data_IF_304425165415
#
_entry.id   IF_304425165415
#
_cell.length_a   1.000
_cell.length_b   1.000
_cell.length_c   1.000
_cell.angle_alpha   90.00
_cell.angle_beta   90.00
_cell.angle_gamma   90.00
#
_symmetry.space_group_name_H-M   'P 1'
#
loop_
_entity.id
_entity.type
_entity.pdbx_description
1 polymer ?
#
# COMPACT_ATOMS: atom_id res chain seq x y z
N UNK A 1 0.08 27.55 35.42
CA UNK A 1 0.36 28.42 33.60
C UNK A 1 1.01 27.48 32.20
N UNK A 2 2.23 26.99 32.88
CA UNK A 2 2.78 26.63 31.36
C UNK A 2 1.76 25.09 30.90
N UNK A 3 1.05 23.99 31.68
CA UNK A 3 0.10 22.92 30.80
C UNK A 3 -1.27 23.46 30.40
N UNK A 4 -1.62 25.10 30.88
CA UNK A 4 -2.78 25.42 30.03
C UNK A 4 -1.90 25.70 28.78
N UNK A 5 -1.05 26.58 29.18
CA UNK A 5 -0.29 26.82 27.16
C UNK A 5 -0.21 25.78 26.30
N UNK A 6 0.53 24.52 27.19
CA UNK A 6 0.66 23.09 26.38
C UNK A 6 -0.37 22.37 25.36
N UNK A 7 -1.60 22.92 26.56
CA UNK A 7 -3.28 22.22 26.19
C UNK A 7 -3.50 22.68 25.04
N UNK A 8 -3.45 24.19 24.95
CA UNK A 8 -4.37 25.46 24.05
C UNK A 8 -2.96 24.99 22.76
N UNK A 9 -2.32 24.73 22.94
CA UNK A 9 -0.87 24.60 21.47
C UNK A 9 -1.02 23.01 20.64
N UNK A 10 -1.26 22.23 21.47
CA UNK A 10 -1.08 21.11 21.31
C UNK A 10 -1.33 20.04 19.55
N UNK A 11 -2.46 20.63 19.20
CA UNK A 11 -2.90 20.51 17.85
C UNK A 11 -1.49 20.65 17.22
N UNK A 12 -1.33 22.29 17.16
CA UNK A 12 -0.15 23.15 16.85
C UNK A 12 1.46 22.53 16.20
N UNK A 13 1.65 21.65 17.82
CA UNK A 13 2.54 20.81 17.78
C UNK A 13 2.87 19.36 17.17
N UNK A 14 1.39 19.25 16.76
CA UNK A 14 0.80 17.90 16.12
C UNK A 14 1.42 17.86 14.67
N UNK A 15 1.04 19.43 14.21
CA UNK A 15 1.10 20.00 12.89
C UNK A 15 2.14 20.22 12.63
N UNK A 16 3.11 21.05 13.33
CA UNK A 16 4.41 21.29 12.76
C UNK A 16 5.28 20.70 13.39
N UNK A 17 5.26 19.49 13.96
CA UNK A 17 5.97 18.01 13.63
C UNK A 17 5.89 17.59 12.58
N UNK A 18 4.44 16.92 12.30
CA UNK A 18 4.43 16.60 11.07
C UNK A 18 4.67 17.19 9.55
N UNK A 19 4.70 18.71 9.71
CA UNK A 19 4.93 19.42 8.46
C UNK A 19 6.57 19.16 8.28
N UNK A 20 7.48 19.84 9.69
CA UNK A 20 8.54 19.56 9.84
C UNK A 20 9.54 18.35 9.32
N UNK A 21 8.92 17.23 9.57
CA UNK A 21 8.90 16.14 9.56
C UNK A 21 8.78 15.70 7.83
N UNK A 22 7.52 16.23 7.42
CA UNK A 22 7.39 16.12 5.79
C UNK A 22 8.24 17.06 4.74
N UNK A 23 8.54 18.14 5.39
CA UNK A 23 9.23 18.84 4.46
C UNK A 23 10.75 19.08 4.68
N UNK A 24 11.53 18.06 5.39
CA UNK A 24 12.61 17.71 6.07
C UNK A 24 13.49 17.88 5.02
N UNK A 25 14.57 18.55 4.42
CA UNK A 25 15.57 18.25 3.02
C UNK A 25 16.65 17.60 3.66
N UNK A 26 16.95 17.85 4.80
CA UNK A 26 18.57 17.26 4.69
C UNK A 26 18.69 16.43 6.34
N UNK A 27 18.23 16.13 7.15
CA UNK A 27 18.18 14.95 8.07
C UNK A 27 18.52 15.41 9.55
N UNK A 28 17.84 16.57 9.39
CA UNK A 28 17.72 17.48 11.31
C UNK A 28 16.22 16.87 11.93
N UNK A 29 16.70 16.03 13.03
CA UNK A 29 15.31 15.48 13.41
C UNK A 29 14.48 16.51 14.63
N UNK A 30 14.54 17.69 14.07
CA UNK A 30 13.60 19.20 14.89
C UNK A 30 12.61 18.48 15.01
N UNK A 31 11.80 17.76 14.09
CA UNK A 31 10.45 17.06 14.49
C UNK A 31 10.50 16.59 15.61
N UNK A 32 11.26 16.14 16.25
CA UNK A 32 11.22 15.21 17.77
C UNK A 32 10.77 16.13 18.73
N UNK A 33 11.07 17.46 18.55
CA UNK A 33 10.51 18.14 19.69
C UNK A 33 9.22 18.66 19.53
N UNK A 34 8.90 18.38 18.44
CA UNK A 34 7.45 18.84 18.26
C UNK A 34 6.69 17.56 19.11
N UNK A 35 6.53 16.72 18.46
CA UNK A 35 6.33 14.98 18.96
C UNK A 35 6.72 15.02 20.44
N UNK A 36 7.63 15.72 21.04
CA UNK A 36 7.72 15.28 22.69
C UNK A 36 6.77 15.94 23.31
N UNK A 37 6.49 17.31 22.53
CA UNK A 37 6.20 18.63 23.20
C UNK A 37 4.15 18.23 23.15
N UNK A 38 4.18 17.46 21.99
CA UNK A 38 3.03 16.84 21.92
C UNK A 38 2.51 15.71 22.78
N UNK A 39 3.20 14.69 22.97
CA UNK A 39 3.34 13.73 24.43
C UNK A 39 3.40 14.64 25.47
N UNK A 40 3.88 14.89 25.74
CA UNK A 40 3.43 16.08 27.30
C UNK A 40 2.58 16.56 27.34
N UNK A 41 1.71 17.25 26.57
CA UNK A 41 0.50 17.67 26.10
C UNK A 41 -0.71 16.48 26.44
N UNK A 42 -0.60 15.53 25.98
CA UNK A 42 -1.28 13.90 26.26
C UNK A 42 -1.27 13.34 28.09
N UNK A 43 -0.30 13.52 28.18
CA UNK A 43 0.20 13.07 30.05
C UNK A 43 -0.56 13.55 30.97
N UNK A 44 -0.30 15.04 30.57
CA UNK A 44 -0.74 16.51 31.68
C UNK A 44 -1.61 17.07 31.69
N UNK A 45 -2.68 16.64 31.02
CA UNK A 45 -4.56 17.28 30.62
C UNK A 45 -5.22 16.24 31.15
N UNK A 46 -5.76 16.21 31.95
CA UNK A 46 -7.26 14.96 32.46
C UNK A 46 -8.42 15.54 31.59
N UNK A 47 -8.86 16.84 31.80
CA UNK A 47 -10.21 17.76 31.73
C UNK A 47 -9.86 17.17 30.32
N UNK A 48 -9.00 18.06 29.09
CA UNK A 48 -9.54 18.77 27.61
C UNK A 48 -9.54 17.06 27.28
N UNK A 49 -9.51 15.43 27.32
CA UNK A 49 -9.56 14.46 26.43
C UNK A 49 -10.86 14.67 25.77
N UNK A 50 -11.49 14.63 26.62
CA UNK A 50 -13.38 13.71 26.46
C UNK A 50 -14.03 14.48 25.17
N UNK A 51 -13.45 15.97 26.07
CA UNK A 51 -14.60 16.99 25.18
C UNK A 51 -13.98 17.40 23.76
N UNK A 52 -13.15 17.64 23.84
CA UNK A 52 -12.27 17.72 22.34
C UNK A 52 -11.57 16.93 21.85
N UNK A 53 -11.17 17.14 20.43
CA UNK A 53 -10.54 16.31 19.37
C UNK A 53 -9.41 15.73 19.49
N UNK A 54 -8.55 14.33 20.29
CA UNK A 54 -7.45 14.40 20.21
C UNK A 54 -6.59 14.79 18.90
N UNK A 55 -7.03 15.00 17.55
CA UNK A 55 -6.29 15.25 16.56
C UNK A 55 -7.43 16.39 15.50
N UNK A 56 -6.72 17.38 14.97
CA UNK A 56 -7.50 18.68 13.88
C UNK A 56 -7.27 17.56 12.72
N UNK A 57 -8.71 16.74 12.47
CA UNK A 57 -8.71 16.02 11.53
C UNK A 57 -8.48 16.82 9.92
N UNK A 58 -8.98 18.23 10.04
CA UNK A 58 -9.21 19.37 8.94
C UNK A 58 -7.39 19.38 8.22
N UNK A 59 -6.90 19.52 9.21
CA UNK A 59 -5.52 19.69 9.49
C UNK A 59 -4.43 18.53 8.71
N UNK A 60 -4.66 17.13 9.03
CA UNK A 60 -4.38 15.91 8.77
C UNK A 60 -4.89 15.68 6.97
N UNK A 61 -5.91 16.08 7.36
CA UNK A 61 -6.19 16.15 5.81
C UNK A 61 -5.97 17.22 4.62
N UNK A 62 -5.42 18.17 5.01
CA UNK A 62 -4.70 18.97 4.12
C UNK A 62 -3.19 18.42 4.13
N UNK A 63 -2.69 17.71 5.12
CA UNK A 63 -1.29 16.98 4.89
C UNK A 63 -1.33 15.61 4.13
N UNK A 64 -2.30 15.40 4.02
CA UNK A 64 -2.57 13.96 2.96
C UNK A 64 -2.88 14.61 1.49
N UNK A 65 -3.72 15.30 1.03
CA UNK A 65 -3.40 16.06 0.00
C UNK A 65 -2.29 16.44 -0.22
N UNK A 66 -1.50 17.21 0.27
CA UNK A 66 0.03 17.55 0.12
C UNK A 66 1.02 16.58 0.11
N UNK A 67 1.36 15.59 0.88
CA UNK A 67 1.66 14.23 0.47
C UNK A 67 1.49 13.44 -0.72
N UNK A 68 -0.04 13.48 -0.96
CA UNK A 68 -0.16 12.88 -2.23
C UNK A 68 0.55 13.53 -3.51
N UNK A 69 0.43 15.03 -3.40
CA UNK A 69 0.80 15.60 -4.13
C UNK A 69 2.21 15.18 -4.60
N UNK A 70 2.47 15.32 -3.52
CA UNK A 70 4.20 15.36 -3.09
C UNK A 70 4.75 14.18 -3.73
N UNK A 71 4.65 13.34 -3.45
CA UNK A 71 4.35 11.86 -3.56
C UNK A 71 4.46 11.89 -5.42
N UNK A 72 3.10 11.77 -6.24
CA UNK A 72 3.16 12.02 -7.12
C UNK A 72 4.09 12.82 -7.84
N UNK A 73 4.14 14.26 -7.53
CA UNK A 73 5.33 14.73 -8.15
C UNK A 73 6.78 14.11 -8.02
N UNK A 74 6.79 13.25 -6.97
CA UNK A 74 8.11 12.61 -6.82
C UNK A 74 8.01 11.72 -7.93
N UNK A 75 7.62 10.71 -8.21
CA UNK A 75 6.86 9.64 -9.30
C UNK A 75 7.50 10.24 -10.56
N UNK A 76 6.71 11.60 -11.03
CA UNK A 76 7.47 11.66 -12.60
C UNK A 76 8.50 12.39 -12.72
N UNK A 77 8.96 12.83 -11.30
CA UNK A 77 10.43 13.52 -10.95
C UNK A 77 11.55 12.56 -11.55
N UNK A 78 11.51 11.52 -10.55
CA UNK A 78 12.04 9.87 -10.71
C UNK A 78 11.79 9.97 -12.44
N UNK A 79 10.49 9.77 -12.87
CA UNK A 79 10.80 9.46 -14.43
C UNK A 79 11.54 10.15 -15.34
N UNK A 80 11.30 11.48 -15.43
CA UNK A 80 12.19 12.39 -15.87
C UNK A 80 13.76 12.75 -15.33
N UNK A 81 14.44 12.23 -14.48
CA UNK A 81 15.52 11.85 -14.00
C UNK A 81 16.00 10.58 -14.37
N UNK A 82 15.38 10.33 -15.06
CA UNK A 82 16.37 8.35 -15.30
C UNK A 82 16.62 7.57 -14.26
N UNK A 83 15.87 7.87 -12.72
CA UNK A 83 15.85 7.42 -11.36
C UNK A 83 15.22 6.21 -11.23
N UNK A 84 14.39 5.32 -12.00
CA UNK A 84 13.75 4.16 -12.47
C UNK A 84 14.85 3.33 -12.66
N UNK A 85 15.12 2.47 -12.01
CA UNK A 85 16.30 1.55 -12.38
C UNK A 85 15.19 0.61 -13.46
N UNK A 86 16.43 -0.23 -14.68
CA UNK A 86 15.76 -0.49 -15.45
C UNK A 86 15.26 -2.28 -15.86
N UNK A 87 14.77 -2.29 -14.57
CA UNK A 87 14.59 -4.04 -14.31
C UNK A 87 13.14 -3.74 -14.93
N UNK A 88 12.04 -3.64 -13.50
CA UNK A 88 10.57 -3.81 -13.54
C UNK A 88 9.95 -3.05 -15.00
N UNK A 89 10.38 -1.86 -14.71
CA UNK A 89 9.87 -0.70 -15.39
C UNK A 89 10.29 -1.00 -16.74
N UNK A 90 11.82 -1.14 -17.31
CA UNK A 90 11.65 -1.25 -18.91
C UNK A 90 11.57 -2.74 -19.41
N UNK A 91 11.22 -3.65 -18.48
CA UNK A 91 10.82 -5.05 -18.27
C UNK A 91 9.21 -4.70 -19.16
N UNK A 92 8.28 -4.20 -18.75
CA UNK A 92 6.72 -3.94 -18.81
C UNK A 92 6.97 -2.75 -20.32
N UNK A 93 7.58 -2.71 -20.42
CA UNK A 93 8.29 -1.26 -21.62
C UNK A 93 8.79 -1.95 -22.67
N UNK A 94 9.18 -2.73 -22.90
CA UNK A 94 10.00 -3.66 -23.80
C UNK A 94 9.32 -4.81 -24.51
N UNK A 95 7.94 -5.09 -23.38
CA UNK A 95 7.42 -6.22 -24.03
C UNK A 95 6.03 -5.24 -24.41
N UNK A 96 5.57 -4.21 -23.80
CA UNK A 96 4.53 -4.05 -24.53
C UNK A 96 4.86 -2.47 -25.96
N UNK A 97 6.13 -1.96 -26.42
CA UNK A 97 6.67 -1.60 -27.65
C UNK A 97 7.22 -3.24 -28.71
N UNK A 98 7.18 -4.29 -27.81
CA UNK A 98 7.30 -5.38 -29.08
C UNK A 98 5.93 -5.38 -29.49
N UNK A 99 5.12 -5.52 -29.19
CA UNK A 99 3.60 -6.33 -29.34
C UNK A 99 3.20 -5.20 -29.85
N UNK A 100 3.64 -3.97 -29.79
CA UNK A 100 2.96 -2.96 -31.15
C UNK A 100 3.41 -2.95 -31.69
N UNK A 101 4.79 -3.19 -32.03
CA UNK A 101 5.63 -2.72 -33.38
C UNK A 101 5.61 -3.99 -34.02
N UNK A 102 6.02 -5.43 -33.40
CA UNK A 102 6.29 -6.36 -33.80
C UNK A 102 4.61 -7.34 -33.82
N UNK A 103 3.32 -7.20 -32.79
CA UNK A 103 2.38 -7.84 -33.25
C UNK A 103 3.32 -9.39 -31.78
N UNK A 104 4.07 -9.12 -31.47
CA UNK A 104 4.82 -10.06 -30.57
C UNK A 104 4.56 -9.77 -28.86
N UNK A 105 4.15 -10.45 -28.22
CA UNK A 105 4.31 -10.15 -26.36
C UNK A 105 5.15 -11.39 -26.17
N UNK A 106 6.71 -10.86 -26.16
CA UNK A 106 8.17 -11.91 -26.37
C UNK A 106 9.10 -11.22 -25.77
N UNK A 107 9.58 -11.63 -24.59
CA UNK A 107 10.88 -11.38 -24.05
C UNK A 107 12.03 -11.99 -24.52
N UNK A 108 12.69 -10.25 -25.05
CA UNK A 108 14.06 -11.18 -26.11
C UNK A 108 15.04 -11.25 -25.08
N UNK A 109 15.34 -10.64 -23.55
CA UNK A 109 16.39 -11.20 -22.77
C UNK A 109 16.04 -12.66 -22.68
N UNK A 110 14.88 -12.95 -22.06
CA UNK A 110 14.96 -14.50 -21.83
C UNK A 110 14.64 -15.51 -22.77
N UNK A 111 14.10 -15.02 -24.25
CA UNK A 111 13.37 -15.91 -25.04
C UNK A 111 12.55 -16.16 -24.95
N UNK A 112 11.69 -16.03 -24.64
CA UNK A 112 10.13 -16.67 -23.90
C UNK A 112 9.31 -15.71 -24.37
N UNK A 113 7.67 -16.20 -24.20
CA UNK A 113 6.86 -15.36 -24.44
C UNK A 113 6.57 -14.22 -23.16
N UNK A 114 6.37 -13.45 -23.05
CA UNK A 114 5.85 -12.60 -21.69
C UNK A 114 4.91 -12.80 -20.77
N UNK A 115 4.45 -13.79 -21.12
CA UNK A 115 3.24 -15.17 -20.44
C UNK A 115 4.16 -15.91 -20.17
N UNK A 116 5.04 -16.02 -20.40
CA UNK A 116 5.89 -17.03 -19.90
C UNK A 116 6.53 -16.87 -18.81
N UNK A 117 6.97 -15.66 -18.87
CA UNK A 117 7.65 -14.75 -17.40
C UNK A 117 6.56 -14.36 -16.35
N UNK A 118 5.61 -13.63 -16.50
CA UNK A 118 4.19 -13.13 -15.72
C UNK A 118 3.14 -13.11 -16.28
N UNK A 119 2.12 -13.95 -16.04
CA UNK A 119 1.02 -13.92 -16.39
C UNK A 119 -0.03 -12.66 -16.01
N UNK A 120 -0.29 -12.22 -17.35
CA UNK A 120 -0.54 -10.71 -17.11
C UNK A 120 -2.03 -10.44 -18.11
N UNK A 121 -2.71 -11.00 -18.64
CA UNK A 121 -3.69 -11.30 -19.33
C UNK A 121 -4.98 -10.04 -19.79
N UNK A 122 -4.83 -9.53 -18.73
CA UNK A 122 -5.76 -8.23 -18.56
C UNK A 122 -4.85 -6.50 -18.53
N UNK A 123 -3.79 -6.96 -18.48
CA UNK A 123 -2.63 -6.03 -18.02
C UNK A 123 -2.49 -5.47 -19.87
N UNK A 124 -1.95 -6.81 -20.22
CA UNK A 124 -1.32 -6.77 -21.78
C UNK A 124 -2.54 -5.71 -22.86
N UNK A 125 -4.27 -6.22 -23.12
CA UNK A 125 -4.84 -4.97 -23.85
C UNK A 125 -4.97 -3.47 -23.21
N UNK A 126 -5.46 -3.53 -21.81
CA UNK A 126 -5.32 -2.09 -21.11
C UNK A 126 -4.31 -1.30 -21.09
N UNK A 127 -3.07 -1.63 -21.04
CA UNK A 127 -1.23 -0.87 -21.36
C UNK A 127 -1.32 -0.75 -23.23
N UNK A 128 -2.16 -1.56 -23.67
CA UNK A 128 -1.79 -1.72 -25.25
C UNK A 128 -2.45 -0.28 -26.01
N UNK A 129 -3.90 -0.02 -25.26
CA UNK A 129 -4.61 1.09 -25.64
C UNK A 129 -3.75 2.31 -25.69
N UNK A 130 -2.89 2.25 -24.37
CA UNK A 130 -2.37 3.62 -23.75
C UNK A 130 -0.79 3.74 -25.28
N UNK A 131 -0.19 2.47 -25.08
CA UNK A 131 1.05 2.38 -26.27
C UNK A 131 0.34 2.82 -27.58
N UNK A 132 -0.86 2.80 -27.84
CA UNK A 132 -1.33 3.05 -29.56
C UNK A 132 -1.31 4.60 -29.66
N UNK A 133 -2.02 5.14 -28.53
CA UNK A 133 -1.46 6.63 -28.44
C UNK A 133 -0.33 7.28 -28.24
N UNK A 134 0.53 6.91 -27.95
CA UNK A 134 2.22 6.89 -27.86
C UNK A 134 2.82 6.28 -27.04
N UNK A 135 4.17 5.72 -27.42
CA UNK A 135 4.42 4.65 -27.40
C UNK A 135 5.86 5.14 -26.32
N UNK A 136 4.98 5.41 -24.89
CA UNK A 136 6.17 5.74 -23.46
C UNK A 136 6.18 4.93 -22.47
N UNK A 137 7.09 4.55 -21.87
CA UNK A 137 6.98 4.07 -20.34
C UNK A 137 6.22 5.03 -19.29
N UNK A 138 6.27 6.11 -19.62
CA UNK A 138 5.13 7.41 -19.15
C UNK A 138 4.27 6.86 -18.55
N UNK A 139 3.44 6.37 -19.56
CA UNK A 139 1.96 5.24 -19.29
C UNK A 139 1.87 4.66 -17.60
N UNK A 140 2.91 3.51 -17.54
CA UNK A 140 2.92 2.69 -16.27
C UNK A 140 3.26 4.33 -15.19
N UNK A 141 3.87 4.88 -15.29
CA UNK A 141 4.30 5.39 -14.29
C UNK A 141 2.90 6.39 -13.98
N UNK A 142 2.35 6.90 -14.62
CA UNK A 142 0.96 7.90 -14.78
C UNK A 142 -0.05 6.86 -14.27
N UNK A 143 -0.49 5.49 -14.56
CA UNK A 143 -0.73 4.57 -14.28
C UNK A 143 -0.96 4.21 -12.35
N UNK A 144 0.35 4.35 -12.48
CA UNK A 144 0.81 3.76 -10.61
C UNK A 144 0.41 5.09 -10.29
N UNK A 145 0.32 6.34 -9.93
CA UNK A 145 -0.35 7.80 -9.15
C UNK A 145 -0.84 7.78 -9.35
N UNK A 146 -1.98 6.81 -10.77
CA UNK A 146 -3.51 7.35 -11.00
C UNK A 146 -4.00 6.10 -9.74
N UNK A 147 -3.73 4.64 -10.02
CA UNK A 147 -3.72 4.00 -8.81
C UNK A 147 -3.89 4.51 -7.15
N UNK A 148 -2.48 5.17 -6.85
CA UNK A 148 -2.58 5.64 -5.22
C UNK A 148 -3.62 6.99 -5.06
N UNK A 149 -3.82 7.62 -6.06
CA UNK A 149 -4.62 8.80 -6.13
C UNK A 149 -6.17 8.16 -5.82
N UNK A 150 -7.03 7.45 -6.78
CA UNK A 150 -8.07 6.56 -6.74
C UNK A 150 -8.02 5.79 -5.12
N UNK A 151 -7.01 5.08 -4.89
CA UNK A 151 -7.16 4.58 -3.48
C UNK A 151 -7.48 5.21 -2.37
N UNK A 152 -6.86 6.66 -2.57
CA UNK A 152 -7.23 7.76 -1.49
C UNK A 152 -8.21 8.15 -1.25
N UNK A 153 -8.33 8.51 -2.11
CA UNK A 153 -9.69 9.45 -3.03
C UNK A 153 -11.11 8.84 -2.64
N UNK A 154 -11.29 7.30 -2.80
CA UNK A 154 -12.54 6.42 -2.54
C UNK A 154 -11.96 6.43 -0.92
N UNK A 155 -11.19 6.01 -0.20
CA UNK A 155 -10.46 5.81 1.20
C UNK A 155 -11.50 6.90 1.97
N UNK A 156 -11.05 8.12 1.64
CA UNK A 156 -11.10 9.39 2.17
C UNK A 156 -13.06 9.56 2.28
N UNK A 157 -13.58 8.88 1.44
CA UNK A 157 -15.37 8.86 1.21
C UNK A 157 -15.45 7.64 2.03
N UNK A 158 -15.20 7.01 2.76
CA UNK A 158 -15.37 5.77 3.59
C UNK A 158 -15.46 5.94 4.77
N UNK A 159 -14.87 7.01 5.21
CA UNK A 159 -15.24 7.70 6.64
C UNK A 159 -13.93 8.86 6.67
N UNK A 160 -15.05 10.18 6.80
CA UNK A 160 -14.35 11.25 6.51
C UNK A 160 -13.61 11.96 8.04
N UNK A 161 -13.82 11.21 8.69
CA UNK A 161 -13.56 11.62 10.52
C UNK A 161 -12.38 10.57 10.58
N UNK A 162 -11.97 9.36 10.14
CA UNK A 162 -11.12 8.22 10.87
C UNK A 162 -10.06 8.14 9.55
N UNK A 163 -10.52 8.16 8.66
CA UNK A 163 -9.46 7.94 7.02
C UNK A 163 -8.77 8.49 7.08
N UNK A 164 -8.40 10.05 7.20
CA UNK A 164 -7.11 10.51 7.39
C UNK A 164 -6.23 9.96 7.86
N UNK A 165 -6.65 9.93 9.34
CA UNK A 165 -5.72 9.24 10.01
C UNK A 165 -4.93 7.33 9.82
N UNK A 166 -5.31 6.56 9.63
CA UNK A 166 -5.26 5.40 8.92
C UNK A 166 -4.36 6.27 7.19
N UNK A 167 -4.69 7.29 6.69
CA UNK A 167 -4.28 7.47 5.41
C UNK A 167 -2.63 7.65 5.72
N UNK A 168 -2.24 8.54 6.81
CA UNK A 168 -1.22 9.01 7.37
C UNK A 168 -0.29 7.72 7.26
N UNK A 169 -0.67 6.40 7.75
CA UNK A 169 -0.16 5.14 8.32
C UNK A 169 0.26 4.89 7.03
N UNK A 170 -0.67 4.41 5.91
CA UNK A 170 -0.68 4.20 4.91
C UNK A 170 0.52 4.80 4.41
N UNK A 171 -0.10 6.37 3.94
CA UNK A 171 1.23 6.91 2.86
C UNK A 171 2.36 7.49 3.33
N UNK A 172 2.12 8.08 4.82
CA UNK A 172 4.08 8.12 5.11
C UNK A 172 4.23 7.77 6.50
N UNK A 173 3.52 6.62 6.95
CA UNK A 173 5.06 5.88 7.80
C UNK A 173 5.14 4.15 7.89
N UNK A 174 3.89 3.69 6.58
CA UNK A 174 4.46 2.06 6.20
C UNK A 174 5.67 2.18 5.45
N UNK A 175 6.45 2.24 5.63
CA UNK A 175 7.66 1.83 5.73
C UNK A 175 7.57 0.58 4.26
N UNK A 176 7.20 -0.23 4.52
CA UNK A 176 6.64 -1.35 3.24
C UNK A 176 5.87 -0.83 2.20
N UNK A 177 4.87 -0.27 2.33
CA UNK A 177 4.03 0.54 1.32
C UNK A 177 4.62 1.69 0.36
N UNK A 178 5.47 2.58 1.59
CA UNK A 178 6.27 3.32 0.96
C UNK A 178 7.47 3.24 0.08
N UNK A 179 7.72 1.87 0.22
CA UNK A 179 8.80 0.92 -0.63
C UNK A 179 8.58 0.89 -1.72
N UNK A 180 7.10 0.53 -1.90
CA UNK A 180 5.97 -0.55 -3.10
C UNK A 180 6.06 0.85 -3.88
N UNK A 181 5.33 1.74 -3.29
CA UNK A 181 4.98 3.40 -4.23
C UNK A 181 6.47 3.95 -4.84
N UNK A 182 7.58 3.62 -4.53
CA UNK A 182 8.64 4.32 -4.61
C UNK A 182 9.58 3.51 -5.43
N UNK A 183 9.17 2.12 -5.54
CA UNK A 183 9.64 1.01 -6.69
C UNK A 183 9.48 1.59 -7.67
N UNK A 184 9.76 0.43 -9.02
CA UNK A 184 9.61 0.45 -10.06
C UNK A 184 8.45 0.20 -10.41
N UNK A 185 7.62 0.46 -11.55
CA UNK A 185 6.34 0.05 -12.02
C UNK A 185 6.30 -1.38 -11.83
N UNK A 186 5.33 -2.12 -11.42
CA UNK A 186 5.52 -3.07 -11.61
C UNK A 186 3.89 -3.55 -11.75
N UNK A 187 3.51 -4.68 -12.52
CA UNK A 187 2.09 -5.22 -12.94
C UNK A 187 0.69 -4.62 -11.14
N UNK A 188 1.32 -5.00 -10.11
CA UNK A 188 0.90 -5.12 -9.12
C UNK A 188 0.16 -3.42 -8.48
N UNK A 189 1.56 -2.71 -8.57
CA UNK A 189 0.99 -1.57 -8.91
C UNK A 189 -0.41 -0.84 -8.79
N UNK A 190 -1.55 -1.31 -10.01
CA UNK A 190 -3.01 -0.99 -9.95
C UNK A 190 -3.35 -1.47 -8.99
N UNK A 191 -2.83 -2.95 -8.13
CA UNK A 191 -3.95 -3.29 -7.13
C UNK A 191 -4.42 -2.32 -6.03
N UNK A 192 -3.60 -1.64 -5.20
CA UNK A 192 -4.34 -0.36 -4.33
C UNK A 192 -5.70 0.01 -4.89
N UNK A 193 -5.64 0.44 -5.95
CA UNK A 193 -7.13 1.49 -6.67
C UNK A 193 -8.06 -0.16 -7.02
N UNK A 194 -8.00 -1.06 -7.58
CA UNK A 194 -8.65 -2.19 -7.56
C UNK A 194 -9.08 -2.74 -6.20
N UNK A 195 -8.30 -2.94 -5.40
CA UNK A 195 -9.12 -3.28 -4.03
C UNK A 195 -9.67 -2.62 -2.92
N UNK A 196 -9.70 -1.19 -3.54
CA UNK A 196 -10.50 -0.10 -3.08
C UNK A 196 -11.65 0.15 -3.58
N UNK A 197 -12.13 -0.13 -5.36
CA UNK A 197 -12.82 -0.33 -6.04
C UNK A 197 -13.55 -1.39 -5.36
N UNK A 198 -13.10 -1.97 -5.72
CA UNK A 198 -13.65 -3.70 -5.18
C UNK A 198 -14.38 -3.78 -3.56
N UNK A 199 -13.45 -3.26 -2.55
CA UNK A 199 -14.17 -2.87 -1.50
C UNK A 199 -15.73 -1.97 -1.34
N UNK A 200 -15.41 -0.99 -2.02
CA UNK A 200 -16.82 0.21 -2.38
C UNK A 200 -17.85 0.13 -3.16
N UNK A 201 -17.31 -0.88 -4.31
CA UNK A 201 -18.86 -1.63 -5.05
C UNK A 201 -19.13 -2.58 -4.15
N UNK A 202 -18.43 -3.54 -3.17
CA UNK A 202 -19.45 -3.92 -2.46
C UNK A 202 -20.48 -3.36 -1.18
N UNK A 203 -19.90 -2.49 -0.63
CA UNK A 203 -20.22 -1.18 0.20
C UNK A 203 -21.65 -0.76 -0.43
N UNK A 204 -21.48 -0.41 -1.78
CA UNK A 204 -22.26 0.50 -2.73
C UNK A 204 -23.59 -0.82 -3.43
N UNK A 205 -22.83 -1.58 -3.21
CA UNK A 205 -24.29 -3.10 -3.88
C UNK A 205 -24.22 -3.10 -5.64
N UNK A 206 -22.66 -2.05 -5.88
CA UNK A 206 -22.84 -2.36 -7.42
C UNK A 206 -21.72 -3.82 -7.93
N UNK A 207 -23.20 -4.57 -8.25
CA UNK A 207 -22.14 -5.94 -8.54
C UNK A 207 -21.74 -6.11 -10.08
N UNK A 208 -22.23 -4.78 -11.11
CA UNK A 208 -21.13 -4.67 -12.67
C UNK A 208 -19.70 -4.52 -12.02
N UNK A 209 -19.54 -3.30 -11.05
CA UNK A 209 -18.15 -2.54 -10.87
C UNK A 209 -17.84 -3.98 -10.15
N UNK A 210 -18.19 -4.27 -9.14
CA UNK A 210 -17.56 -5.70 -8.70
C UNK A 210 -16.86 -6.90 -9.35
N UNK A 211 -17.88 -7.41 -10.45
CA UNK A 211 -17.22 -8.70 -10.97
C UNK A 211 -16.14 -8.02 -12.21
N UNK A 212 -16.42 -6.78 -12.74
CA UNK A 212 -15.44 -6.23 -13.90
C UNK A 212 -14.11 -5.96 -13.03
N UNK A 213 -13.91 -5.73 -12.02
CA UNK A 213 -12.79 -4.82 -11.35
C UNK A 213 -12.06 -6.65 -10.69
N UNK A 214 -13.38 -7.46 -10.06
CA UNK A 214 -12.98 -8.37 -9.61
C UNK A 214 -11.75 -9.28 -10.85
N UNK A 215 -12.59 -9.70 -12.33
CA UNK A 215 -11.84 -10.51 -12.83
C UNK A 215 -10.96 -9.77 -13.65
N UNK A 216 -10.90 -8.80 -14.10
CA UNK A 216 -9.57 -7.75 -14.10
C UNK A 216 -8.43 -7.70 -13.23
N UNK A 217 -8.61 -7.95 -12.02
CA UNK A 217 -7.67 -8.24 -11.02
C UNK A 217 -6.92 -9.37 -11.50
N UNK A 218 -7.49 -10.29 -11.81
CA UNK A 218 -6.96 -11.57 -11.66
C UNK A 218 -5.46 -11.79 -12.94
N UNK A 219 -6.23 -10.89 -13.85
CA UNK A 219 -5.41 -10.86 -15.04
C UNK A 219 -4.07 -10.14 -14.93
N UNK A 220 -3.64 -9.36 -13.51
CA UNK A 220 -2.67 -8.25 -13.31
C UNK A 220 -1.22 -9.46 -13.52
N UNK A 221 -1.62 -9.87 -12.51
CA UNK A 221 -0.40 -11.07 -12.22
C UNK A 221 -0.81 -12.16 -11.54
N UNK A 222 0.18 -13.39 -11.53
CA UNK A 222 -0.25 -15.14 -11.04
C UNK A 222 -0.37 -14.67 -9.60
N UNK A 223 0.30 -13.73 -9.17
CA UNK A 223 -0.30 -13.67 -7.58
C UNK A 223 -1.33 -13.20 -7.24
N UNK A 224 -1.94 -12.44 -7.88
CA UNK A 224 -3.14 -11.48 -7.76
C UNK A 224 -4.48 -12.21 -7.83
N UNK A 225 -4.57 -13.60 -7.65
CA UNK A 225 -5.41 -14.64 -7.21
C UNK A 225 -5.44 -14.49 -5.63
N UNK A 226 -5.05 -14.10 -4.93
CA UNK A 226 -4.86 -13.47 -3.53
C UNK A 226 -6.08 -12.40 -3.05
N UNK A 227 -6.11 -11.64 -4.18
CA UNK A 227 -7.48 -10.59 -3.76
C UNK A 227 -8.58 -11.70 -3.88
N UNK A 228 -8.41 -12.38 -4.69
CA UNK A 228 -10.01 -12.91 -4.63
C UNK A 228 -10.22 -13.68 -3.40
N UNK A 229 -9.24 -14.51 -2.89
CA UNK A 229 -9.02 -15.12 -1.56
C UNK A 229 -9.18 -14.65 -0.50
N UNK A 230 -8.74 -13.00 -0.72
CA UNK A 230 -8.95 -12.19 0.67
C UNK A 230 -10.50 -11.48 0.77
N UNK A 231 -11.04 -11.09 -0.78
CA UNK A 231 -12.78 -11.18 -0.67
C UNK A 231 -13.34 -12.23 -0.78
N UNK A 232 -13.15 -13.04 -0.63
CA UNK A 232 -14.06 -14.30 -0.32
C UNK A 232 -13.62 -14.62 0.75
N UNK A 233 -12.57 -14.94 1.68
CA UNK A 233 -12.70 -14.91 3.05
C UNK A 233 -13.63 -13.70 3.93
N UNK A 234 -13.75 -12.24 2.86
CA UNK A 234 -14.62 -10.99 3.81
C UNK A 234 -15.51 -11.22 3.55
N UNK A 235 -16.18 -12.16 2.17
CA UNK A 235 -17.61 -12.76 2.10
C UNK A 235 -18.18 -13.72 3.10
N UNK A 236 -16.87 -14.92 3.72
CA UNK A 236 -17.03 -15.99 4.40
C UNK A 236 -17.76 -15.67 5.61
N UNK A 237 -16.74 -14.80 6.54
CA UNK A 237 -16.76 -14.29 7.79
C UNK A 237 -17.29 -12.84 8.16
N UNK A 238 -17.20 -12.20 7.05
CA UNK A 238 -18.24 -10.34 7.32
C UNK A 238 -19.52 -10.02 6.89
N UNK A 239 -19.61 -10.74 5.35
CA UNK A 239 -20.90 -10.92 4.54
C UNK A 239 -21.58 -11.99 5.66
N UNK A 240 -21.12 -13.15 6.26
CA UNK A 240 -21.49 -14.33 6.17
C UNK A 240 -22.41 -14.94 4.61
N UNK A 241 -21.84 -14.90 4.14
CA UNK A 241 -22.40 -15.44 2.49
C UNK A 241 -21.35 -16.43 2.61
N UNK A 242 -21.44 -17.44 3.06
CA UNK A 242 -20.43 -18.57 3.12
C UNK A 242 -20.39 -19.04 1.91
N UNK A 243 -21.14 -19.77 1.18
CA UNK A 243 -21.41 -20.57 -0.22
C UNK A 243 -20.41 -19.57 -1.57
N UNK A 244 -21.34 -18.30 -1.10
CA UNK A 244 -20.45 -17.58 -2.21
C UNK A 244 -18.79 -16.98 -2.04
N UNK A 245 -18.57 -16.79 -0.78
CA UNK A 245 -16.99 -16.28 -0.63
C UNK A 245 -16.13 -17.51 -0.44
N UNK A 246 -16.67 -18.74 -0.20
CA UNK A 246 -15.97 -19.88 -0.21
C UNK A 246 -15.29 -20.42 -1.83
N UNK A 247 -16.44 -19.98 -3.00
CA UNK A 247 -16.61 -20.05 -4.16
C UNK A 247 -15.54 -19.34 -4.86
N UNK A 248 -15.65 -17.97 -4.74
CA UNK A 248 -14.53 -16.74 -5.19
C UNK A 248 -13.40 -17.31 -4.25
N UNK A 249 -13.03 -17.76 -3.17
CA UNK A 249 -11.86 -17.95 -2.44
C UNK A 249 -10.94 -19.23 -3.48
N UNK A 250 -11.94 -20.11 -3.30
CA UNK A 250 -11.69 -21.43 -4.24
C UNK A 250 -11.46 -21.25 -6.04
N UNK A 251 -12.12 -20.16 -6.34
CA UNK A 251 -11.69 -19.85 -7.90
C UNK A 251 -10.14 -18.79 -7.49
N UNK A 252 -9.62 -18.39 -6.98
CA UNK A 252 -8.48 -17.33 -6.38
C UNK A 252 -7.56 -18.23 -6.40
N UNK A 253 -7.90 -18.98 -5.62
CA UNK A 253 -6.70 -20.34 -5.19
C UNK A 253 -6.41 -21.34 -6.56
N UNK A 254 -7.46 -21.74 -7.25
CA UNK A 254 -7.33 -23.03 -8.40
C UNK A 254 -6.94 -21.67 -9.13
N UNK A 255 -6.70 -20.44 -9.54
CA UNK A 255 -6.18 -19.71 -10.54
C UNK A 255 -4.83 -19.59 -10.35
N UNK A 256 -4.15 -19.37 -9.13
CA UNK A 256 -2.83 -19.15 -8.63
C UNK A 256 -2.36 -20.17 -9.35
N UNK A 257 -2.99 -22.06 -8.66
CA UNK A 257 -2.17 -23.11 -8.66
C UNK A 257 -2.14 -23.37 -10.76
N UNK A 258 -3.21 -23.19 -10.98
CA UNK A 258 -3.16 -23.51 -12.66
C UNK A 258 -2.09 -22.48 -13.33
N UNK A 259 -2.48 -21.09 -13.12
CA UNK A 259 -1.67 -20.55 -13.54
C UNK A 259 0.18 -21.15 -13.60
N UNK A 260 0.97 -20.83 -12.39
CA UNK A 260 1.72 -21.31 -11.66
C UNK A 260 2.06 -22.64 -12.75
N UNK A 261 1.46 -23.82 -12.48
CA UNK A 261 2.06 -24.95 -12.82
C UNK A 261 1.56 -25.34 -14.12
N UNK A 262 0.89 -24.65 -15.22
CA UNK A 262 0.39 -24.99 -16.62
C UNK A 262 0.51 -23.92 -16.80
N UNK A 263 0.11 -23.00 -16.96
CA UNK A 263 0.03 -21.85 -18.31
C UNK A 263 1.62 -21.33 -18.14
N UNK A 264 2.17 -20.67 -17.14
CA UNK A 264 3.20 -20.11 -17.29
C UNK A 264 4.10 -21.22 -17.94
N UNK A 265 4.09 -22.60 -17.37
CA UNK A 265 5.53 -23.69 -17.90
C UNK A 265 5.05 -23.51 -19.62
N UNK A 266 3.44 -23.32 -20.28
CA UNK A 266 3.21 -23.55 -21.24
C UNK A 266 3.77 -22.48 -21.99
N UNK A 267 3.44 -21.53 -21.49
CA UNK A 267 4.42 -20.04 -22.34
C UNK A 267 5.53 -20.05 -22.37
N UNK A 268 6.05 -20.55 -21.18
CA UNK A 268 8.24 -20.22 -21.06
C UNK A 268 8.62 -21.25 -22.13
N UNK A 269 7.70 -21.95 -22.39
CA UNK A 269 8.71 -23.80 -23.52
C UNK A 269 10.20 -23.91 -22.50
N UNK A 270 9.81 -23.69 -21.42
CA UNK A 270 11.00 -24.32 -20.13
C UNK A 270 10.62 -25.57 -19.57
N UNK A 271 11.38 -27.05 -19.19
CA UNK A 271 11.19 -27.72 -18.12
C UNK A 271 11.46 -27.66 -16.43
N UNK A 272 12.32 -26.59 -16.96
CA UNK A 272 13.03 -26.19 -15.72
C UNK A 272 11.89 -25.03 -15.25
N UNK A 273 10.98 -25.62 -14.08
CA UNK A 273 10.34 -24.97 -13.72
C UNK A 273 10.72 -24.50 -12.26
N UNK A 274 11.79 -23.77 -12.38
CA UNK A 274 12.10 -23.40 -10.34
C UNK A 274 10.94 -22.78 -9.56
N UNK A 275 10.75 -24.25 -8.74
CA UNK A 275 9.47 -23.96 -8.05
C UNK A 275 9.95 -22.11 -7.63
N UNK A 276 8.81 -21.70 -6.66
CA UNK A 276 9.23 -20.47 -6.08
C UNK A 276 9.51 -21.43 -5.09
N UNK A 277 10.52 -21.11 -4.38
CA UNK A 277 11.42 -21.02 -3.13
C UNK A 277 10.38 -21.51 -2.02
N UNK A 278 9.24 -22.03 -1.86
CA UNK A 278 8.27 -22.20 -0.88
C UNK A 278 9.05 -22.35 0.47
N UNK A 279 9.12 -21.88 1.21
CA UNK A 279 9.86 -22.15 2.67
C UNK A 279 9.38 -21.38 3.63
N UNK A 280 8.20 -22.16 4.54
CA UNK A 280 7.66 -21.68 5.54
C UNK A 280 8.83 -21.16 7.07
N UNK A 281 9.75 -22.33 7.05
CA UNK A 281 9.80 -22.39 8.76
C UNK A 281 11.74 -21.09 7.96
N UNK A 282 11.94 -20.67 6.70
CA UNK A 282 13.39 -20.19 6.51
C UNK A 282 13.03 -18.71 7.41
N UNK A 283 14.66 -18.38 7.65
CA UNK A 283 14.83 -17.19 8.20
C UNK A 283 13.32 -16.42 9.12
N UNK A 284 12.47 -16.95 10.02
CA UNK A 284 11.71 -16.91 10.93
C UNK A 284 11.74 -15.18 11.93
N UNK A 285 13.24 -14.87 12.13
CA UNK A 285 13.22 -13.84 12.21
C UNK A 285 12.87 -12.66 11.29
N UNK A 286 13.50 -12.69 10.57
CA UNK A 286 13.19 -11.55 9.18
C UNK A 286 11.82 -11.85 9.16
N UNK A 287 10.78 -12.81 9.12
CA UNK A 287 9.62 -12.95 8.83
C UNK A 287 8.40 -12.07 9.83
N UNK A 288 9.06 -12.57 11.30
CA UNK A 288 8.56 -11.33 12.47
C UNK A 288 8.41 -10.23 12.06
N UNK A 289 9.60 -9.81 12.25
CA UNK A 289 9.92 -8.40 11.49
C UNK A 289 9.10 -8.13 10.41
N UNK A 290 9.31 -8.56 9.34
CA UNK A 290 8.00 -8.21 8.45
C UNK A 290 6.42 -8.01 8.32
N UNK A 291 5.82 -8.97 9.78
CA UNK A 291 4.82 -9.06 10.16
C UNK A 291 4.75 -7.47 10.78
N UNK A 292 5.66 -7.30 11.68
CA UNK A 292 6.06 -6.24 12.85
C UNK A 292 5.58 -4.96 11.69
N UNK A 293 6.60 -5.30 11.32
CA UNK A 293 7.08 -3.71 10.43
C UNK A 293 5.47 -3.62 8.95
N UNK A 294 4.68 -4.63 8.77
CA UNK A 294 3.45 -4.13 8.09
C UNK A 294 2.30 -3.89 9.00
N UNK A 295 2.38 -4.02 10.03
CA UNK A 295 1.21 -3.85 10.80
C UNK A 295 1.10 -2.98 11.86
N UNK A 296 2.55 -2.76 12.47
CA UNK A 296 2.71 -1.62 13.52
C UNK A 296 2.62 -0.13 12.63
N UNK A 297 2.39 0.21 11.92
CA UNK A 297 2.37 1.70 11.15
C UNK A 297 0.67 1.93 11.37
N UNK A 298 -0.06 0.79 11.43
CA UNK A 298 -2.00 0.82 11.50
C UNK A 298 -2.02 0.57 13.34
N UNK A 299 -0.51 0.33 13.95
CA UNK A 299 -1.17 0.61 15.36
C UNK A 299 -1.30 -1.32 15.67
N UNK A 300 -1.29 -1.97 14.46
CA UNK A 300 -1.95 -3.40 14.60
C UNK A 300 -3.49 -3.51 15.10
N UNK A 301 -4.58 -2.58 14.34
CA UNK A 301 -5.78 -2.12 13.97
C UNK A 301 -6.40 -3.40 14.35
N UNK A 302 -5.96 -4.25 12.72
CA UNK A 302 -6.41 -5.35 12.39
C UNK A 302 -6.61 -6.79 13.24
N UNK A 303 -6.19 -6.70 14.34
CA UNK A 303 -5.93 -7.53 15.73
C UNK A 303 -7.13 -7.48 16.62
N UNK A 304 -7.58 -6.24 16.33
CA UNK A 304 -8.89 -5.96 17.39
C UNK A 304 -9.79 -6.86 17.15
N UNK A 305 -10.13 -7.03 15.49
CA UNK A 305 -11.08 -8.26 14.91
C UNK A 305 -10.59 -9.01 14.26
N UNK A 306 -10.89 -10.41 14.56
CA UNK A 306 -10.30 -11.66 14.07
C UNK A 306 -10.71 -12.03 12.69
N UNK A 307 -12.02 -11.19 11.98
CA UNK A 307 -12.13 -11.29 10.88
C UNK A 307 -11.55 -10.40 9.77
N UNK A 308 -11.46 -9.36 9.85
CA UNK A 308 -10.63 -8.46 9.13
C UNK A 308 -9.63 -8.46 9.36
N UNK A 309 -8.75 -9.58 10.76
CA UNK A 309 -7.03 -10.26 10.67
C UNK A 309 -7.66 -11.09 9.45
N UNK A 310 -8.15 -11.63 9.29
CA UNK A 310 -8.64 -12.81 8.83
C UNK A 310 -8.12 -12.50 6.48
N UNK A 311 -9.20 -11.67 6.64
CA UNK A 311 -9.09 -10.77 5.49
C UNK A 311 -7.69 -10.01 5.07
N UNK A 312 -7.16 -10.12 5.61
CA UNK A 312 -5.54 -10.01 5.18
C UNK A 312 -4.39 -10.68 5.44
N UNK A 313 -4.47 -11.84 5.96
CA UNK A 313 -3.90 -13.12 6.22
C UNK A 313 -3.95 -14.01 4.46
N UNK A 314 -4.38 -14.11 3.50
CA UNK A 314 -4.06 -14.32 2.10
C UNK A 314 -2.35 -13.73 1.75
N UNK A 315 -2.93 -12.60 1.50
CA UNK A 315 -1.22 -11.48 0.72
C UNK A 315 -0.47 -11.75 2.04
N UNK A 316 -0.64 -11.50 3.02
CA UNK A 316 0.33 -11.48 4.24
C UNK A 316 1.37 -13.13 3.86
N UNK A 317 0.50 -14.30 3.97
CA UNK A 317 0.70 -15.47 3.77
C UNK A 317 1.44 -15.60 2.21
N UNK A 318 0.94 -15.20 1.18
CA UNK A 318 2.14 -15.66 -0.07
C UNK A 318 3.24 -14.69 0.26
N UNK A 319 3.61 -13.58 0.57
CA UNK A 319 4.70 -12.75 1.05
C UNK A 319 5.37 -13.57 1.94
N UNK A 320 5.01 -14.05 3.07
CA UNK A 320 6.00 -14.93 4.10
C UNK A 320 6.54 -16.22 3.73
N UNK A 321 5.18 -17.05 2.37
CA UNK A 321 6.25 -18.50 2.20
C UNK A 321 7.10 -18.07 0.55
N UNK A 322 6.92 -16.78 0.32
CA UNK A 322 7.65 -16.71 -0.68
C UNK A 322 9.52 -16.58 -0.69
N UNK A 323 10.33 -15.77 -1.65
CA UNK A 323 11.74 -15.48 -0.98
C UNK A 323 11.90 -14.07 -0.47
N UNK A 324 13.08 -14.02 0.12
CA UNK A 324 13.95 -12.95 0.75
C UNK A 324 13.05 -11.64 0.33
N UNK A 325 13.33 -11.14 -0.70
CA UNK A 325 12.92 -10.40 -1.32
C UNK A 325 11.40 -9.95 -0.85
N UNK A 326 10.11 -11.06 -0.86
CA UNK A 326 9.11 -10.73 -0.93
C UNK A 326 8.76 -10.26 0.72
N UNK A 327 9.57 -10.60 1.50
CA UNK A 327 9.31 -9.98 3.51
C UNK A 327 10.18 -9.48 3.76
N UNK A 328 11.13 -8.68 2.29
CA UNK A 328 12.32 -7.89 3.49
C UNK A 328 11.78 -6.31 3.45
N UNK A 329 10.42 -5.92 2.94
CA UNK A 329 10.11 -4.56 3.02
C UNK A 329 10.66 -3.81 2.25
N UNK A 330 11.76 -4.16 1.02
CA UNK A 330 11.97 -2.96 0.34
C UNK A 330 11.98 -3.45 -1.27
N UNK A 331 10.69 -4.25 -1.75
CA UNK A 331 10.54 -4.01 -2.61
C UNK A 331 9.27 -4.09 -2.87
N UNK A 332 8.43 -3.98 -4.48
CA UNK A 332 6.51 -4.16 -5.03
C UNK A 332 5.86 -4.90 -3.84
N UNK A 333 6.24 -5.85 -3.53
CA UNK A 333 5.13 -7.25 -2.78
C UNK A 333 4.38 -6.86 -1.54
N UNK A 334 4.71 -5.90 -1.35
CA UNK A 334 3.58 -5.08 -0.12
C UNK A 334 2.31 -4.57 -0.44
N UNK A 335 2.25 -4.03 -1.41
CA UNK A 335 1.18 -2.72 -2.12
C UNK A 335 -0.10 -3.63 -1.80
N UNK A 336 -0.28 -4.98 -2.19
CA UNK A 336 -1.51 -5.79 -2.29
C UNK A 336 -1.56 -5.74 -0.59
N UNK A 337 -0.62 -6.04 0.20
CA UNK A 337 -0.62 -6.17 1.46
C UNK A 337 -1.33 -5.04 2.66
N UNK A 338 -0.39 -3.77 2.58
CA UNK A 338 -0.60 -2.54 3.09
C UNK A 338 -1.82 -2.19 2.55
N UNK A 339 -2.69 -2.31 1.31
CA UNK A 339 -4.19 -1.76 0.75
C UNK A 339 -4.99 -2.75 1.80
N UNK A 340 -5.21 -3.51 1.90
CA UNK A 340 -5.70 -4.85 2.57
C UNK A 340 -5.97 -4.26 3.49
N UNK A 341 -4.63 -3.96 4.91
CA UNK A 341 -4.16 -3.36 6.19
C UNK A 341 -4.92 -2.27 6.17
N UNK A 342 -4.85 -1.18 5.00
CA UNK A 342 -5.41 -0.07 5.50
C UNK A 342 -7.00 -0.10 5.22
N UNK A 343 -7.77 -0.61 4.60
CA UNK A 343 -9.10 -1.37 4.74
C UNK A 343 -9.46 -1.96 5.73
N UNK A 344 -8.86 -2.79 6.25
CA UNK A 344 -9.08 -3.72 7.81
C UNK A 344 -8.76 -2.45 8.75
N UNK A 345 -7.89 -1.64 8.51
CA UNK A 345 -7.65 -0.87 9.93
C UNK A 345 -8.70 0.60 10.01
N UNK A 346 -9.07 0.59 9.10
CA UNK A 346 -10.08 1.69 8.93
C UNK A 346 -11.35 1.28 9.61
N UNK A 347 -11.87 0.02 9.05
CA UNK A 347 -12.58 -0.48 9.25
C UNK A 347 -13.45 -0.69 10.89
N UNK A 348 -12.24 -1.60 11.05
CA UNK A 348 -12.09 -1.71 12.64
C UNK A 348 -11.69 -0.52 13.76
N UNK A 349 -11.00 0.14 13.52
CA UNK A 349 -11.06 1.89 14.11
C UNK A 349 -12.51 2.22 13.81
N UNK A 350 -12.96 2.43 13.31
CA UNK A 350 -14.47 2.75 12.90
C UNK A 350 -15.23 1.79 14.13
N UNK A 351 -15.26 0.73 13.69
CA UNK A 351 -15.88 -0.13 14.74
C UNK A 351 -15.84 0.28 16.68
N UNK A 352 -14.26 0.31 16.69
CA UNK A 352 -13.94 0.06 18.35
C UNK A 352 -13.07 1.92 18.37
N UNK A 353 -14.15 3.02 17.95
CA UNK A 353 -13.41 3.74 18.12
C UNK A 353 -13.64 4.38 19.48
N UNK A 354 -15.00 4.67 20.06
CA UNK A 354 -15.13 5.60 21.35
C UNK A 354 -14.23 3.95 22.41
N UNK A 355 -14.43 2.89 22.20
CA UNK A 355 -13.57 1.92 23.26
C UNK A 355 -12.21 2.41 22.80
N UNK A 356 -11.32 2.11 21.97
CA UNK A 356 -9.99 3.00 22.18
C UNK A 356 -10.11 4.16 22.25
N UNK A 357 -10.93 5.33 22.17
CA UNK A 357 -10.58 6.19 22.88
C UNK A 357 -10.66 6.32 23.88
N UNK A 358 -11.34 5.61 24.80
CA UNK A 358 -11.97 5.45 26.19
C UNK A 358 -10.43 5.04 27.23
N UNK A 359 -9.67 3.89 26.40
CA UNK A 359 -8.61 3.21 26.66
C UNK A 359 -7.58 4.45 26.66
N UNK A 360 -7.42 4.64 25.53
CA UNK A 360 -6.19 5.79 25.64
C UNK A 360 -6.21 6.81 26.41
N UNK A 361 -7.90 7.77 26.56
CA UNK A 361 -7.85 8.68 28.21
C UNK A 361 -7.62 7.97 28.89
N UNK A 362 -7.63 7.03 29.77
CA UNK A 362 -7.15 6.03 30.78
C UNK A 362 -6.43 5.47 31.41
N UNK A 363 -5.64 5.61 30.38
CA UNK A 363 -4.26 4.83 30.23
C UNK A 363 -3.65 5.98 29.33
N UNK A 364 -3.17 6.93 29.70
CA UNK A 364 -2.24 8.05 28.88
C UNK A 364 -0.96 7.38 28.47
N UNK A 365 -0.38 6.38 28.72
CA UNK A 365 1.07 5.69 28.73
C UNK A 365 0.44 5.14 27.46
N UNK A 366 -0.98 4.04 27.19
CA UNK A 366 -0.85 3.73 25.92
C UNK A 366 -0.23 4.93 24.96
N UNK A 367 -0.75 6.24 24.70
CA UNK A 367 -0.55 7.41 23.26
C UNK A 367 0.83 7.31 23.71
N UNK A 368 1.77 7.28 24.83
CA UNK A 368 3.38 7.50 24.53
C UNK A 368 3.39 6.20 23.94
N UNK A 369 3.35 5.08 23.89
CA UNK A 369 3.62 3.76 23.19
C UNK A 369 3.60 3.83 21.89
N UNK A 370 2.27 4.32 21.60
CA UNK A 370 1.47 5.03 20.10
C UNK A 370 2.85 5.84 19.11
N UNK A 371 2.77 6.49 20.18
CA UNK A 371 3.98 7.81 19.76
C UNK A 371 5.18 6.98 19.21
N UNK A 372 6.11 6.53 20.14
CA UNK A 372 6.95 6.19 20.51
C UNK A 372 6.94 4.68 19.20
N UNK A 373 5.98 4.71 18.84
CA UNK A 373 6.07 3.12 17.81
C UNK A 373 5.85 3.85 16.73
N UNK A 374 5.48 4.52 16.38
CA UNK A 374 5.67 5.83 15.33
C UNK A 374 7.20 6.38 14.95
N UNK A 375 7.71 6.77 16.04
CA UNK A 375 9.25 7.46 15.59
C UNK A 375 10.51 6.21 15.89
N UNK A 376 9.93 5.30 16.15
CA UNK A 376 10.97 3.91 16.40
C UNK A 376 10.79 3.78 14.72
N UNK A 377 9.66 2.95 13.92
CA UNK A 377 9.16 2.89 12.58
C UNK A 377 9.43 4.10 11.19
N UNK A 378 9.76 5.39 11.96
CA UNK A 378 9.49 6.48 10.75
C UNK A 378 10.30 6.43 9.52
N UNK A 379 9.79 6.48 8.28
CA UNK A 379 10.77 6.73 7.37
C UNK A 379 11.17 7.92 7.08
N UNK A 380 12.17 7.71 5.86
CA UNK A 380 12.40 9.43 4.97
C UNK A 380 11.55 9.98 4.95
N UNK A 381 11.31 11.23 4.76
CA UNK A 381 10.12 11.91 4.50
C UNK A 381 9.78 12.06 3.33
N UNK A 382 8.75 12.04 2.28
CA UNK A 382 8.58 12.36 1.10
C UNK A 382 9.21 13.72 0.18
N UNK A 383 9.23 14.71 1.08
CA UNK A 383 10.59 15.92 0.70
C UNK A 383 12.03 14.98 0.50
N UNK A 384 12.63 14.76 1.71
CA UNK A 384 13.57 13.62 1.09
C UNK A 384 14.15 12.93 -0.20
N UNK A 385 13.08 12.11 -0.36
CA UNK A 385 12.88 11.20 -1.76
C UNK A 385 12.90 12.15 -2.92
N UNK A 386 11.78 13.52 -2.87
CA UNK A 386 11.77 14.38 -3.94
C UNK A 386 12.94 15.07 -3.86
N UNK A 387 13.54 15.41 -3.20
CA UNK A 387 14.88 16.12 -3.46
C UNK A 387 16.16 15.16 -4.09
N UNK A 388 15.93 13.96 -3.65
CA UNK A 388 17.25 13.05 -4.25
C UNK A 388 16.63 12.77 -5.66
N UNK A 389 15.40 12.89 -6.38
CA UNK A 389 15.27 12.38 -8.00
C UNK A 389 15.12 14.28 -7.92
N UNK A 390 14.94 15.12 -7.84
CA UNK A 390 15.01 16.24 -8.64
C UNK A 390 15.92 16.57 -9.80
N UNK A 391 15.15 16.70 -10.82
CA UNK A 391 16.50 16.46 -12.18
C UNK A 391 17.49 17.83 -11.64
N UNK A 392 18.80 17.30 -11.56
CA UNK A 392 19.45 18.64 -11.58
C UNK A 392 20.70 18.48 -13.10
N UNK A 393 21.08 19.64 -13.61
CA UNK A 393 21.16 20.35 -14.59
C UNK A 393 22.70 19.22 -15.32
N UNK A 394 23.15 18.42 -14.13
CA UNK A 394 24.37 17.04 -14.52
C UNK A 394 23.63 16.50 -15.23
N UNK A 395 22.67 15.96 -14.90
CA UNK A 395 21.54 14.85 -15.07
C UNK A 395 21.39 14.67 -16.46
N UNK A 396 21.25 15.79 -17.05
CA UNK A 396 20.67 16.22 -18.86
C UNK A 396 21.75 16.09 -19.63
N UNK A 397 22.60 15.46 -19.54
CA UNK A 397 23.79 15.66 -20.55
C UNK A 397 23.66 13.86 -20.84
#
# INVERSE_FOLDING_TARGET
MLSAIINKYKNYFLIAGLALWLFRPTGNDFYIVFVFLYSISIIFNKPTLINNPLIDIKAIEIIIYISLALITTTLFMKFMSFGYHYLDLGYDHHLSINLLLNNEYFNKVYSISGFGDHFSPSFVPFIHVFYMIYATSFWLVFLKCASVIIFTILFLQLNKKLAPIVLLSYLLFSTQNISAIFWEFDTTSLVPALVMIIYYSIIKRDWLVFWITMIFSLGLKENVGVVWICYGLYFVFIEKKIRFGSILAGIGLLYMVIVWYVVIPYFAQTTNNVASDINLFREIPLKIKYIFMAYAPFFFLPFLNWRWLLFTLPALGINLIGKPPMYSGSFHYADILTALIAIASLVTFTENYERIKRYICEYRVLALFLVSLIVLIIPESPMQKFVRYYPDEKDRA
#
